data_IF_961427582812
#
_entry.id   IF_961427582812
#
_cell.length_a   1.000
_cell.length_b   1.000
_cell.length_c   1.000
_cell.angle_alpha   90.00
_cell.angle_beta   90.00
_cell.angle_gamma   90.00
#
_symmetry.space_group_name_H-M   'P 1'
#
loop_
_entity.id
_entity.type
_entity.pdbx_description
1 polymer ?
#
# COMPACT_ATOMS: atom_id res chain seq x y z
N UNK A 1 -19.72 17.24 -14.25
CA UNK A 1 -19.28 16.80 -12.99
C UNK A 1 -18.64 15.32 -12.54
N UNK A 2 -17.86 15.06 -12.44
CA UNK A 2 -17.15 13.58 -12.08
C UNK A 2 -17.59 13.27 -10.74
N UNK A 3 -18.46 12.16 -10.78
CA UNK A 3 -18.92 11.59 -9.23
C UNK A 3 -17.81 11.04 -8.44
N UNK A 4 -18.04 11.58 -7.33
CA UNK A 4 -16.63 11.13 -6.55
C UNK A 4 -17.24 9.64 -6.20
N UNK A 5 -15.62 8.78 -5.88
CA UNK A 5 -15.88 7.23 -5.61
C UNK A 5 -16.91 7.13 -4.37
N UNK A 6 -17.31 6.08 -4.43
CA UNK A 6 -17.99 6.17 -2.89
C UNK A 6 -17.27 5.24 -1.88
N UNK A 7 -15.93 4.13 -2.72
CA UNK A 7 -15.25 2.95 -1.81
C UNK A 7 -14.17 3.20 -3.04
N UNK A 8 -13.01 3.22 -2.19
CA UNK A 8 -11.39 3.49 -1.94
C UNK A 8 -10.41 2.34 -1.42
N UNK A 9 -9.83 1.10 -1.93
CA UNK A 9 -8.96 0.26 -1.22
C UNK A 9 -7.85 0.46 -1.60
N UNK A 10 -6.86 0.91 -0.75
CA UNK A 10 -5.57 0.92 -1.08
C UNK A 10 -4.56 -0.01 -0.69
N UNK A 11 -4.11 -1.27 -1.23
CA UNK A 11 -3.43 -2.02 -1.21
C UNK A 11 -2.06 -1.86 -0.61
N UNK A 12 -1.53 -2.15 0.18
CA UNK A 12 -0.16 -2.02 1.03
C UNK A 12 0.77 -2.87 1.36
N UNK A 13 1.87 -2.93 1.25
CA UNK A 13 2.73 -3.90 1.98
C UNK A 13 2.95 -3.28 3.35
N UNK A 14 2.70 -4.60 4.43
CA UNK A 14 2.48 -4.71 6.26
C UNK A 14 3.48 -3.95 6.41
N UNK A 15 5.16 -4.21 6.09
CA UNK A 15 5.97 -3.20 6.29
C UNK A 15 5.34 -1.76 7.16
N UNK A 16 6.23 -1.62 7.89
CA UNK A 16 5.66 -0.59 8.91
C UNK A 16 6.14 0.62 7.92
N UNK A 17 6.85 1.31 7.21
CA UNK A 17 6.46 2.03 6.61
C UNK A 17 5.71 2.34 5.66
N UNK A 18 5.46 1.09 4.70
CA UNK A 18 4.29 1.06 3.97
C UNK A 18 3.03 1.48 4.61
N UNK A 19 2.73 0.48 5.70
CA UNK A 19 1.68 1.11 6.41
C UNK A 19 1.46 2.62 7.04
N UNK A 20 2.80 3.30 7.34
CA UNK A 20 2.45 4.64 7.57
C UNK A 20 2.14 5.32 6.23
N UNK A 21 2.93 5.24 5.09
CA UNK A 21 2.35 5.49 4.02
C UNK A 21 1.52 5.66 3.42
N UNK A 22 0.55 4.49 3.55
CA UNK A 22 -0.61 3.93 2.89
C UNK A 22 -1.93 4.66 3.65
N UNK A 23 -1.69 5.41 5.56
CA UNK A 23 -2.38 5.92 6.54
C UNK A 23 -2.21 7.36 6.03
N UNK A 24 -1.20 7.49 5.74
CA UNK A 24 -0.87 9.50 5.42
C UNK A 24 -1.81 10.10 4.05
N UNK A 25 -1.98 8.99 2.89
CA UNK A 25 -2.80 9.33 2.09
C UNK A 25 -4.25 8.38 2.22
N UNK A 26 -4.40 7.97 3.00
CA UNK A 26 -5.95 7.53 3.37
C UNK A 26 -6.56 8.71 4.37
N UNK A 27 -5.69 9.42 5.31
CA UNK A 27 -6.15 11.16 5.61
C UNK A 27 -6.31 11.59 4.79
N UNK A 28 -5.25 12.05 3.87
CA UNK A 28 -5.57 13.07 2.60
C UNK A 28 -7.13 12.96 2.13
N UNK A 29 -6.97 11.80 1.52
CA UNK A 29 -8.24 11.21 0.56
C UNK A 29 -9.58 11.59 1.55
N UNK A 30 -9.61 11.31 2.58
CA UNK A 30 -10.84 11.33 3.64
C UNK A 30 -11.05 12.68 3.76
N UNK A 31 -10.18 14.17 3.44
CA UNK A 31 -10.30 15.36 3.88
C UNK A 31 -10.56 15.55 2.41
N UNK A 32 -10.56 15.27 1.38
CA UNK A 32 -11.05 15.61 -0.06
C UNK A 32 -12.34 14.95 -0.20
N UNK A 33 -12.51 13.63 -0.18
CA UNK A 33 -13.82 12.83 -0.26
C UNK A 33 -14.31 12.31 1.08
N UNK A 34 -15.21 13.55 1.95
CA UNK A 34 -15.86 12.72 3.43
C UNK A 34 -16.42 11.72 3.45
N UNK A 35 -17.35 11.36 1.75
CA UNK A 35 -18.42 10.58 1.45
C UNK A 35 -17.83 9.41 0.99
N UNK A 36 -16.71 9.20 1.03
CA UNK A 36 -15.75 8.07 0.30
C UNK A 36 -15.09 7.34 1.77
N UNK A 37 -15.97 5.79 1.61
CA UNK A 37 -14.86 5.02 2.27
C UNK A 37 -13.33 4.66 1.88
N UNK A 38 -12.32 5.24 2.45
CA UNK A 38 -10.99 4.61 2.58
C UNK A 38 -11.15 3.50 3.17
N UNK A 39 -10.52 2.41 2.68
CA UNK A 39 -9.93 1.61 3.57
C UNK A 39 -8.06 1.20 3.19
N UNK A 40 -7.71 0.58 3.98
CA UNK A 40 -6.49 -0.34 3.46
C UNK A 40 -6.29 -1.34 3.77
N UNK A 41 -5.78 -2.21 2.47
CA UNK A 41 -5.77 -3.69 2.61
C UNK A 41 -4.52 -4.18 2.81
N UNK A 42 -3.72 -4.23 3.88
CA UNK A 42 -1.98 -5.17 4.12
C UNK A 42 -2.09 -5.89 3.18
N UNK A 43 -0.98 -6.43 2.61
CA UNK A 43 -0.83 -7.74 1.64
C UNK A 43 1.00 -7.69 2.00
N UNK A 44 1.12 -8.89 2.48
CA UNK A 44 2.66 -9.17 2.43
C UNK A 44 3.30 -10.08 1.06
N UNK A 45 4.49 -9.66 1.08
CA UNK A 45 4.93 -9.91 -0.23
C UNK A 45 6.24 -10.85 0.38
N UNK A 46 6.61 -11.39 -0.98
CA UNK A 46 7.94 -12.63 -1.17
C UNK A 46 9.14 -11.95 -0.42
N UNK A 47 9.07 -10.55 -0.70
CA UNK A 47 10.54 -9.21 -0.13
C UNK A 47 10.05 -9.29 1.30
N UNK A 48 8.83 -9.56 2.02
CA UNK A 48 8.44 -9.27 3.31
C UNK A 48 8.87 -9.78 4.07
N UNK A 49 9.16 -11.23 3.80
CA UNK A 49 9.80 -12.89 4.23
C UNK A 49 10.86 -12.86 3.99
N UNK A 50 11.69 -12.28 2.94
CA UNK A 50 13.08 -12.67 3.03
C UNK A 50 14.04 -11.40 3.47
N UNK A 51 14.23 -11.37 4.97
CA UNK A 51 15.01 -10.28 5.77
C UNK A 51 16.57 -10.78 5.73
N UNK A 52 16.84 -12.22 5.25
CA UNK A 52 18.46 -12.51 5.95
C UNK A 52 19.07 -12.47 4.10
N UNK A 53 18.46 -12.20 3.16
CA UNK A 53 19.78 -12.43 2.33
C UNK A 53 19.73 -10.97 1.44
N UNK A 54 21.52 -10.79 1.09
CA UNK A 54 21.18 -9.72 0.12
C UNK A 54 20.71 -9.32 -0.81
N UNK A 55 19.80 -8.06 -0.98
CA UNK A 55 19.26 -7.98 -2.39
C UNK A 55 19.95 -8.06 -3.34
N UNK A 56 21.30 -8.03 -3.68
CA UNK A 56 22.10 -8.50 -4.58
C UNK A 56 22.22 -10.18 -5.00
N UNK A 57 21.55 -10.46 -3.82
CA UNK A 57 22.02 -12.08 -4.56
C UNK A 57 19.87 -12.39 -5.01
N UNK A 58 19.29 -11.22 -5.59
CA UNK A 58 18.30 -11.57 -5.29
C UNK A 58 17.59 -10.74 -7.06
N UNK A 59 18.13 -11.45 -7.75
CA UNK A 59 18.06 -11.01 -9.25
C UNK A 59 16.65 -11.25 -9.85
N UNK A 60 15.89 -10.52 -9.99
CA UNK A 60 14.76 -10.12 -10.91
C UNK A 60 14.15 -8.98 -10.54
N UNK A 61 13.80 -8.65 -11.46
CA UNK A 61 12.66 -7.00 -12.06
C UNK A 61 11.73 -7.53 -11.30
N UNK A 62 10.86 -7.00 -10.72
CA UNK A 62 9.91 -7.42 -9.44
C UNK A 62 9.69 -7.67 -8.62
N UNK A 63 10.36 -7.65 -7.42
CA UNK A 63 10.61 -8.26 -5.78
C UNK A 63 9.68 -7.33 -5.07
N UNK A 64 9.33 -6.59 -5.20
CA UNK A 64 8.13 -5.83 -4.48
C UNK A 64 6.64 -5.30 -5.51
N UNK A 65 6.61 -6.11 -6.58
CA UNK A 65 5.62 -5.54 -7.09
C UNK A 65 5.16 -7.07 -7.52
N UNK A 66 4.18 -7.58 -6.99
CA UNK A 66 3.25 -8.79 -7.75
C UNK A 66 1.89 -9.05 -6.80
#
# INVERSE_FOLDING_TARGET
MKSSPQKLIIASRESALAMWQAKHIQARLQTLYPQCNVQILGMTTTGDQILDSPLARIGGKGLFVK
#
